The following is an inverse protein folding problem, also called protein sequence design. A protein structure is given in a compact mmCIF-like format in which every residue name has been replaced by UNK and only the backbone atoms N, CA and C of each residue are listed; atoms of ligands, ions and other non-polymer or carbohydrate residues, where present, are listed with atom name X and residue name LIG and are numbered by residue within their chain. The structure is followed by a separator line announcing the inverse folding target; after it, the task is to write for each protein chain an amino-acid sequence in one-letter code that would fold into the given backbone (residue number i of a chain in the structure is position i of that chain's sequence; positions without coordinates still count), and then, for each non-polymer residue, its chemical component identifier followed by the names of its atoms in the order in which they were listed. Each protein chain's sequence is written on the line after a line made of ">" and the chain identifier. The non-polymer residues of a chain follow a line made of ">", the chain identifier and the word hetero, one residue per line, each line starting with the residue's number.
data_IF_828363112491
#
_entry.id   IF_828363112491
#
_cell.length_a   1.000
_cell.length_b   1.000
_cell.length_c   1.000
_cell.angle_alpha   90.00
_cell.angle_beta   90.00
_cell.angle_gamma   90.00
#
_symmetry.space_group_name_H-M   'P 1'
#
loop_
_entity.id
_entity.type
_entity.pdbx_description
1 polymer ?
#
# COMPACT_ATOMS: atom_id res chain seq x y z
N UNK A 1 -38.16 12.99 35.63
CA UNK A 1 -37.37 12.11 35.78
C UNK A 1 -37.38 10.52 35.35
N UNK A 2 -38.32 9.82 35.65
CA UNK A 2 -39.05 8.52 34.53
C UNK A 2 -39.86 8.91 33.71
N UNK A 3 -40.04 10.12 33.10
CA UNK A 3 -41.50 10.40 32.17
C UNK A 3 -40.16 10.66 31.17
N UNK A 4 -39.06 11.60 31.27
CA UNK A 4 -37.84 11.63 30.56
C UNK A 4 -37.40 10.61 30.26
N UNK A 5 -37.42 9.32 30.53
CA UNK A 5 -36.72 8.13 30.42
C UNK A 5 -37.80 7.46 28.73
N UNK A 6 -38.85 7.55 29.47
CA UNK A 6 -40.20 7.39 28.57
C UNK A 6 -39.82 7.61 27.04
N UNK A 7 -40.04 9.07 27.53
CA UNK A 7 -40.32 9.96 26.06
C UNK A 7 -38.70 9.81 25.33
N UNK A 8 -37.41 9.50 25.67
CA UNK A 8 -36.29 9.34 25.17
C UNK A 8 -35.96 7.80 24.83
N UNK A 9 -37.12 6.90 25.54
CA UNK A 9 -37.03 5.21 24.92
C UNK A 9 -37.79 5.54 23.56
N UNK A 10 -39.07 6.14 23.62
CA UNK A 10 -40.12 6.03 22.19
C UNK A 10 -39.44 7.06 20.94
N UNK A 11 -38.42 7.85 21.46
CA UNK A 11 -37.54 8.48 20.31
C UNK A 11 -36.77 7.52 19.70
N UNK A 12 -36.22 7.00 20.87
CA UNK A 12 -35.11 5.80 19.89
C UNK A 12 -35.26 4.76 19.42
N UNK A 13 -36.81 4.53 19.59
CA UNK A 13 -37.09 3.24 18.70
C UNK A 13 -37.84 3.50 17.55
N UNK A 14 -38.40 4.89 17.85
CA UNK A 14 -38.72 5.77 16.03
C UNK A 14 -37.52 5.89 15.69
N UNK A 15 -36.77 6.03 15.86
CA UNK A 15 -35.73 6.21 15.09
C UNK A 15 -34.66 5.71 14.82
N UNK A 16 -34.74 4.28 15.19
CA UNK A 16 -33.95 2.72 15.13
C UNK A 16 -34.88 2.39 13.67
N UNK A 17 -36.20 1.97 14.26
CA UNK A 17 -37.24 1.53 13.03
C UNK A 17 -37.01 2.64 12.00
N UNK A 18 -37.03 3.82 12.14
CA UNK A 18 -36.76 4.11 10.47
C UNK A 18 -35.35 4.37 9.88
N UNK A 19 -34.05 3.94 10.60
CA UNK A 19 -33.11 3.15 9.98
C UNK A 19 -32.76 1.99 9.80
N UNK A 20 -33.47 0.96 10.47
CA UNK A 20 -33.44 -0.53 9.95
C UNK A 20 -34.57 -1.15 9.68
N UNK A 21 -35.57 -0.93 9.33
CA UNK A 21 -36.93 -1.46 9.14
C UNK A 21 -38.10 -0.65 8.68
N UNK A 22 -38.27 -0.55 7.41
CA UNK A 22 -39.72 0.21 7.13
C UNK A 22 -40.83 -0.90 6.78
N UNK A 23 -40.72 -1.86 7.45
CA UNK A 23 -41.46 -2.53 7.70
C UNK A 23 -43.16 -2.40 7.48
N UNK A 24 -44.72 -2.61 6.83
CA UNK A 24 -45.60 -2.29 6.84
C UNK A 24 -46.55 -2.77 7.67
N UNK A 25 -46.04 -3.97 8.86
CA UNK A 25 -46.17 -3.71 10.20
C UNK A 25 -46.29 -3.01 11.39
N UNK A 26 -45.61 -2.10 11.38
CA UNK A 26 -45.54 -0.93 12.43
C UNK A 26 -45.39 0.60 11.74
N UNK A 27 -46.99 0.72 11.10
CA UNK A 27 -46.88 1.92 10.09
C UNK A 27 -47.05 3.00 11.12
N UNK A 28 -47.64 3.23 12.33
CA UNK A 28 -48.06 4.06 12.91
C UNK A 28 -46.77 4.54 14.06
N UNK A 29 -45.30 4.06 14.20
CA UNK A 29 -44.43 3.98 14.65
C UNK A 29 -43.07 5.10 13.93
N UNK A 30 -43.98 6.48 13.46
CA UNK A 30 -43.76 7.83 13.34
C UNK A 30 -43.55 9.09 13.96
N UNK A 31 -42.51 9.88 13.80
CA UNK A 31 -42.05 11.07 14.94
C UNK A 31 -43.26 11.46 14.96
N UNK A 32 -44.14 11.99 13.92
CA UNK A 32 -45.62 12.52 13.87
C UNK A 32 -46.02 11.69 14.81
N UNK A 33 -46.37 10.50 15.37
CA UNK A 33 -46.89 10.01 16.58
C UNK A 33 -46.49 9.84 17.83
N UNK A 34 -44.85 10.32 18.28
CA UNK A 34 -43.99 10.49 19.03
C UNK A 34 -44.78 11.15 20.41
N UNK A 35 -45.59 11.96 20.72
CA UNK A 35 -46.24 12.85 21.38
C UNK A 35 -47.54 11.76 21.96
N UNK A 36 -48.36 11.41 20.81
CA UNK A 36 -49.53 10.29 21.13
C UNK A 36 -48.89 9.35 21.99
N UNK A 37 -47.72 8.61 21.34
CA UNK A 37 -47.30 7.08 21.61
C UNK A 37 -47.04 6.89 23.52
N UNK A 38 -46.34 8.13 23.50
CA UNK A 38 -45.36 8.65 25.30
C UNK A 38 -46.05 9.18 25.99
N UNK A 39 -47.54 9.91 25.58
CA UNK A 39 -48.61 9.56 26.33
C UNK A 39 -49.63 8.47 26.79
N UNK A 40 -49.72 7.97 26.09
CA UNK A 40 -50.62 6.68 25.89
C UNK A 40 -49.36 5.78 26.49
N UNK A 41 -48.51 5.43 26.61
CA UNK A 41 -47.38 4.58 27.53
C UNK A 41 -47.48 5.11 28.96
N UNK A 42 -47.16 6.40 29.24
CA UNK A 42 -47.43 6.79 30.53
C UNK A 42 -49.08 6.78 31.22
N UNK A 43 -49.91 6.87 30.75
CA UNK A 43 -51.17 6.74 31.00
C UNK A 43 -51.48 4.90 31.42
N UNK A 44 -51.10 4.27 30.50
CA UNK A 44 -52.05 2.59 30.75
C UNK A 44 -50.78 1.54 30.56
N UNK A 45 -49.29 1.75 30.32
CA UNK A 45 -48.22 0.92 30.41
C UNK A 45 -47.42 1.36 30.82
N UNK A 46 -47.13 2.06 32.16
CA UNK A 46 -45.49 2.68 32.16
C UNK A 46 -44.70 2.15 32.92
N UNK A 47 -45.55 1.04 33.66
CA UNK A 47 -44.93 -0.15 34.65
C UNK A 47 -44.23 -1.08 33.35
N UNK A 48 -44.74 -1.74 32.64
CA UNK A 48 -44.15 -2.60 31.63
C UNK A 48 -43.37 -2.04 30.77
N UNK A 49 -43.56 -1.19 30.25
CA UNK A 49 -42.52 -0.75 29.68
C UNK A 49 -40.95 -0.24 29.98
N UNK A 50 -41.15 0.20 31.34
CA UNK A 50 -40.03 0.48 32.22
C UNK A 50 -39.44 -0.65 32.34
N UNK A 51 -39.83 -2.14 32.81
CA UNK A 51 -39.56 -3.47 33.09
C UNK A 51 -39.02 -3.91 31.84
N UNK A 52 -39.35 -3.78 30.56
CA UNK A 52 -38.85 -3.89 29.43
C UNK A 52 -37.98 -3.76 29.15
N UNK A 53 -37.62 -2.13 29.80
CA UNK A 53 -36.72 -1.13 29.19
C UNK A 53 -35.21 -1.76 30.22
N UNK A 54 -35.50 -2.05 31.60
CA UNK A 54 -34.85 -2.72 32.39
C UNK A 54 -33.98 -3.83 31.64
N UNK A 55 -34.55 -4.60 31.38
CA UNK A 55 -34.38 -6.33 30.68
C UNK A 55 -33.33 -5.95 29.76
N UNK A 56 -34.21 -5.06 28.48
CA UNK A 56 -33.16 -5.06 27.52
C UNK A 56 -32.21 -4.00 27.74
N UNK A 57 -31.40 -3.44 28.73
CA UNK A 57 -30.66 -2.29 29.08
C UNK A 57 -29.61 -3.41 30.27
N UNK A 58 -30.17 -4.77 30.61
CA UNK A 58 -29.47 -5.93 31.06
C UNK A 58 -28.83 -6.55 29.77
N UNK A 59 -29.47 -7.16 29.16
CA UNK A 59 -29.05 -7.65 28.05
C UNK A 59 -28.10 -7.04 26.94
N UNK A 60 -28.43 -5.63 26.83
CA UNK A 60 -26.93 -5.38 26.24
C UNK A 60 -25.97 -5.05 27.27
N UNK A 61 -26.28 -4.99 28.20
CA UNK A 61 -24.80 -5.05 29.32
C UNK A 61 -24.20 -6.24 29.11
N UNK A 62 -24.92 -7.27 29.13
CA UNK A 62 -24.49 -8.75 28.91
C UNK A 62 -23.51 -9.26 27.62
N UNK A 63 -24.48 -8.44 26.61
CA UNK A 63 -24.24 -8.20 25.33
C UNK A 63 -22.89 -7.81 25.35
N UNK A 64 -22.53 -6.53 25.43
CA UNK A 64 -21.79 -5.81 25.34
C UNK A 64 -20.25 -6.47 26.58
N UNK A 65 -20.74 -7.07 27.13
CA UNK A 65 -19.25 -7.66 28.20
C UNK A 65 -19.00 -8.71 27.62
N UNK A 66 -20.02 -9.59 26.89
CA UNK A 66 -19.61 -10.75 25.97
C UNK A 66 -18.61 -10.48 24.80
N UNK A 67 -18.97 -9.31 24.39
CA UNK A 67 -18.36 -8.59 23.05
C UNK A 67 -16.74 -8.58 23.46
N UNK A 68 -17.10 -7.82 24.51
CA UNK A 68 -15.94 -7.19 25.36
C UNK A 68 -14.42 -8.24 25.28
N UNK A 69 -15.71 -9.45 26.51
CA UNK A 69 -14.77 -10.51 27.26
C UNK A 69 -14.13 -11.67 25.16
N UNK A 70 -15.32 -11.07 24.65
CA UNK A 70 -14.67 -12.10 23.48
C UNK A 70 -13.58 -11.56 22.64
N UNK A 71 -12.92 -10.67 22.76
CA UNK A 71 -11.73 -9.78 22.48
C UNK A 71 -10.88 -10.49 24.15
N UNK A 72 -9.60 -11.04 23.53
CA UNK A 72 -8.71 -11.49 24.86
C UNK A 72 -7.95 -10.75 25.34
N UNK A 73 -8.27 -9.99 26.65
CA UNK A 73 -6.88 -9.07 27.22
C UNK A 73 -5.74 -9.91 26.94
N UNK A 74 -5.18 -9.47 26.20
CA UNK A 74 -3.44 -9.77 25.95
C UNK A 74 -3.46 -8.07 25.68
N UNK A 75 -3.52 -6.93 26.81
CA UNK A 75 -2.57 -6.43 27.38
C UNK A 75 -2.03 -6.29 28.52
N UNK A 76 -1.13 -7.33 28.44
CA UNK A 76 -0.28 -7.56 30.04
C UNK A 76 0.36 -6.15 29.83
N UNK A 77 0.14 -5.35 30.63
CA UNK A 77 0.51 -3.86 31.28
C UNK A 77 1.87 -4.09 31.73
N UNK A 78 2.76 -5.38 31.35
CA UNK A 78 4.06 -5.67 31.97
C UNK A 78 4.88 -5.91 30.63
N UNK A 79 5.00 -5.74 29.64
CA UNK A 79 6.44 -5.74 28.62
C UNK A 79 6.88 -4.40 27.88
N UNK A 80 7.80 -3.67 28.51
CA UNK A 80 8.44 -2.79 27.71
C UNK A 80 9.14 -3.03 27.02
N UNK A 81 9.10 -4.33 25.86
CA UNK A 81 9.35 -4.92 24.93
C UNK A 81 8.84 -5.35 23.98
N UNK A 82 8.16 -5.19 23.05
CA UNK A 82 7.75 -6.00 21.85
C UNK A 82 6.68 -5.29 21.08
N UNK A 83 6.80 -5.31 19.96
CA UNK A 83 6.01 -5.04 18.85
C UNK A 83 4.66 -4.53 18.59
N UNK A 84 4.56 -3.30 18.29
CA UNK A 84 2.92 -2.69 18.39
C UNK A 84 2.01 -3.62 17.71
N UNK A 85 0.95 -3.79 18.12
CA UNK A 85 0.09 -4.95 17.03
C UNK A 85 -0.56 -4.23 15.94
N UNK A 86 -0.05 -5.45 15.27
CA UNK A 86 -1.20 -4.98 14.02
C UNK A 86 -2.34 -4.52 13.96
N UNK A 87 -2.76 -3.43 13.59
CA UNK A 87 -4.06 -2.81 12.98
C UNK A 87 -4.71 -3.54 12.49
N UNK A 88 -5.65 -3.77 13.13
CA UNK A 88 -6.83 -4.34 12.16
C UNK A 88 -7.15 -3.21 11.03
N UNK A 89 -6.49 -3.17 10.17
CA UNK A 89 -7.50 -2.49 8.63
C UNK A 89 -8.12 -2.82 8.07
N UNK A 90 -8.97 -1.98 6.90
CA UNK A 90 -9.66 -2.50 5.78
C UNK A 90 -8.67 -4.05 4.83
N UNK A 91 -9.17 -5.33 4.99
CA UNK A 91 -8.44 -6.28 4.03
C UNK A 91 -7.55 -5.85 3.18
N UNK A 92 -6.33 -5.70 2.74
CA UNK A 92 -5.62 -5.25 1.49
C UNK A 92 -6.27 -5.39 0.37
N UNK A 93 -7.36 -6.62 0.23
CA UNK A 93 -7.99 -6.59 -0.98
C UNK A 93 -8.78 -5.13 -1.20
N UNK A 94 -9.13 -4.66 -0.15
CA UNK A 94 -10.64 -3.68 -0.71
C UNK A 94 -9.67 -2.08 -0.29
N UNK A 95 -8.54 -1.86 -0.31
CA UNK A 95 -7.77 -0.44 -0.08
C UNK A 95 -8.02 -0.22 -1.61
N UNK A 96 -9.15 0.87 -1.46
CA UNK A 96 -9.29 1.28 -3.21
C UNK A 96 -8.91 2.85 -2.26
N UNK A 97 -8.02 3.31 -1.66
CA UNK A 97 -7.80 5.13 -1.79
C UNK A 97 -6.02 5.07 -1.29
N UNK A 98 -5.41 5.96 -1.65
CA UNK A 98 -3.78 6.24 -1.47
C UNK A 98 -3.58 6.17 -0.06
N UNK A 99 -4.55 6.89 1.03
CA UNK A 99 -4.64 7.27 2.51
C UNK A 99 -4.75 6.25 3.25
N UNK A 100 -5.59 5.14 2.79
CA UNK A 100 -5.78 3.69 3.43
C UNK A 100 -4.49 3.10 3.02
N UNK A 101 -4.04 2.67 1.73
CA UNK A 101 -3.22 2.32 1.64
C UNK A 101 -1.87 2.64 2.14
N UNK A 102 -1.50 3.88 2.58
CA UNK A 102 -0.90 5.06 3.43
C UNK A 102 -0.70 4.27 4.82
N UNK A 103 -1.88 4.15 5.38
CA UNK A 103 -1.66 3.50 6.94
C UNK A 103 -1.81 2.01 6.54
N UNK A 104 -2.11 1.24 6.19
CA UNK A 104 -2.41 0.20 6.20
C UNK A 104 -0.30 -0.69 6.20
N UNK A 105 -0.11 0.41 5.09
CA UNK A 105 1.27 -0.21 4.81
C UNK A 105 2.56 0.59 6.32
N UNK A 106 2.02 1.62 6.76
CA UNK A 106 2.88 2.03 7.95
C UNK A 106 2.30 1.10 9.43
N UNK A 107 1.17 0.35 9.44
CA UNK A 107 0.22 -0.72 10.93
C UNK A 107 0.54 -1.27 10.50
N UNK A 108 0.86 -2.04 9.66
CA UNK A 108 0.96 -3.45 9.23
C UNK A 108 2.12 -4.20 8.13
N UNK A 109 2.77 -3.56 7.35
CA UNK A 109 3.91 -3.86 6.62
C UNK A 109 5.23 -3.46 7.73
N UNK A 110 5.51 -1.78 8.04
CA UNK A 110 6.43 -1.42 8.38
C UNK A 110 6.94 -1.98 9.98
N UNK A 111 6.03 -2.39 10.60
CA UNK A 111 6.06 -2.95 12.05
C UNK A 111 6.20 -4.60 12.04
N UNK A 112 6.29 -5.37 10.68
CA UNK A 112 6.41 -6.85 10.36
C UNK A 112 8.08 -6.90 9.66
N UNK A 113 8.72 -7.25 10.89
CA UNK A 113 10.28 -7.40 10.63
C UNK A 113 10.89 -8.24 9.52
N UNK A 114 10.00 -9.19 9.11
CA UNK A 114 9.95 -10.23 7.93
C UNK A 114 9.34 -9.66 6.53
N UNK A 115 8.65 -8.61 6.64
CA UNK A 115 8.09 -8.23 5.56
C UNK A 115 8.77 -6.97 5.06
N UNK A 116 9.15 -6.45 5.96
CA UNK A 116 9.99 -5.13 5.89
C UNK A 116 11.86 -5.46 5.03
N UNK A 117 12.12 -6.29 5.87
CA UNK A 117 13.32 -6.82 5.17
C UNK A 117 13.24 -7.14 3.79
N UNK A 118 12.07 -8.33 3.67
CA UNK A 118 11.90 -8.83 2.06
C UNK A 118 11.79 -7.47 1.47
N UNK A 119 11.18 -6.45 1.41
CA UNK A 119 11.12 -5.32 0.76
C UNK A 119 12.41 -4.67 0.82
N UNK A 120 13.18 -4.78 1.50
CA UNK A 120 14.54 -3.51 1.48
C UNK A 120 15.33 -4.62 0.95
N UNK A 121 15.69 -5.84 0.60
CA UNK A 121 16.41 -6.47 0.11
C UNK A 121 15.73 -6.54 -1.17
N UNK A 122 14.59 -6.69 -1.61
CA UNK A 122 14.31 -5.77 -2.98
C UNK A 122 14.29 -4.67 -3.50
N UNK A 123 14.11 -3.73 -2.63
CA UNK A 123 14.87 -2.31 -3.34
C UNK A 123 16.41 -2.49 -3.32
N UNK A 124 16.83 -2.93 -2.68
CA UNK A 124 18.87 -3.09 -2.23
C UNK A 124 18.73 -3.98 -4.03
N UNK A 125 18.17 -4.92 -4.22
CA UNK A 125 18.58 -5.60 -5.43
C UNK A 125 18.51 -4.70 -6.62
N UNK A 126 17.52 -4.04 -6.34
CA UNK A 126 17.32 -3.08 -7.83
C UNK A 126 18.34 -1.95 -7.40
N UNK A 127 18.61 -1.16 -6.54
CA UNK A 127 20.01 -0.24 -6.44
C UNK A 127 21.18 -0.86 -6.97
N UNK A 128 21.74 -2.03 -6.53
CA UNK A 128 22.81 -2.42 -7.08
C UNK A 128 22.89 -2.78 -8.38
N UNK A 129 21.73 -3.65 -9.18
CA UNK A 129 21.53 -3.14 -10.52
C UNK A 129 21.63 -2.26 -11.33
N UNK A 130 21.23 -1.36 -10.93
CA UNK A 130 21.18 0.24 -11.26
C UNK A 130 22.77 0.42 -11.93
N UNK A 131 23.29 0.25 -10.16
CA UNK A 131 24.85 0.92 -9.90
C UNK A 131 25.62 0.09 -10.91
N UNK A 132 25.18 -1.37 -10.93
CA UNK A 132 26.34 -2.24 -11.86
C UNK A 132 25.91 -2.13 -12.79
N UNK A 133 24.90 -1.70 -13.97
CA UNK A 133 24.84 -1.35 -15.30
C UNK A 133 25.36 0.50 -15.66
N UNK A 134 25.55 0.75 -14.61
CA UNK A 134 26.00 2.40 -14.98
C UNK A 134 27.32 2.16 -14.93
N UNK A 135 28.48 1.35 -14.06
CA UNK A 135 29.30 1.15 -13.78
C UNK A 135 30.02 0.63 -15.65
N UNK A 136 28.62 -0.68 -15.96
CA UNK A 136 29.09 -1.21 -16.87
C UNK A 136 29.25 -0.58 -18.18
N UNK A 137 28.18 0.24 -18.44
CA UNK A 137 27.93 1.42 -19.27
C UNK A 137 29.17 2.34 -19.49
N UNK A 138 29.70 2.95 -18.27
CA UNK A 138 30.66 4.06 -18.04
C UNK A 138 32.16 3.15 -18.25
N UNK A 139 32.28 1.65 -18.26
CA UNK A 139 33.37 1.03 -18.32
C UNK A 139 33.78 1.00 -20.00
N UNK A 140 32.46 0.71 -20.47
CA UNK A 140 32.38 0.13 -22.14
C UNK A 140 32.62 1.23 -22.84
N UNK A 141 32.15 2.51 -22.51
CA UNK A 141 32.61 4.19 -22.78
C UNK A 141 33.71 4.06 -22.39
N UNK A 142 34.56 4.09 -21.54
CA UNK A 142 35.71 4.36 -21.39
C UNK A 142 36.93 3.34 -21.98
N UNK A 143 36.75 2.22 -22.34
CA UNK A 143 37.69 1.06 -23.07
C UNK A 143 37.04 1.69 -24.63
N UNK A 144 36.95 1.82 -24.90
CA UNK A 144 36.10 2.39 -26.86
C UNK A 144 36.75 3.62 -27.01
N UNK A 145 36.65 4.65 -25.73
CA UNK A 145 37.23 6.07 -25.79
C UNK A 145 38.80 5.93 -25.89
N UNK A 146 39.35 5.29 -24.75
CA UNK A 146 40.80 5.31 -24.60
C UNK A 146 41.59 4.08 -26.24
N UNK A 147 41.07 3.54 -26.86
CA UNK A 147 41.00 2.44 -28.16
C UNK A 147 41.15 3.52 -29.19
N UNK A 148 39.84 4.42 -29.15
CA UNK A 148 39.93 5.41 -30.53
C UNK A 148 41.10 6.50 -29.72
N UNK A 149 41.80 6.67 -28.91
CA UNK A 149 42.51 7.90 -28.39
C UNK A 149 43.89 7.07 -29.17
N UNK A 150 43.94 6.08 -28.59
CA UNK A 150 44.82 5.33 -28.96
C UNK A 150 45.77 5.35 -30.27
N UNK A 151 44.33 4.63 -31.40
CA UNK A 151 44.18 5.03 -32.98
C UNK A 151 44.68 6.65 -33.37
N UNK A 152 44.81 7.60 -32.83
CA UNK A 152 45.27 8.90 -32.73
C UNK A 152 46.45 9.35 -32.73
N UNK A 153 47.33 9.25 -33.69
CA UNK A 153 49.14 9.45 -33.52
C UNK A 153 48.98 10.89 -33.54
N UNK A 154 50.83 11.13 -32.65
CA UNK A 154 51.58 12.30 -33.03
C UNK A 154 51.70 12.71 -33.89
N UNK A 155 51.49 14.20 -33.84
CA UNK A 155 51.47 14.95 -35.44
C UNK A 155 52.95 15.11 -36.39
N UNK A 156 53.93 13.96 -36.34
CA UNK A 156 54.68 14.30 -37.31
C UNK A 156 54.99 13.07 -38.40
N UNK A 157 54.64 12.60 -38.68
CA UNK A 157 55.34 12.21 -40.09
C UNK A 157 53.76 12.30 -41.25
N UNK A 158 54.72 13.54 -42.28
CA UNK A 158 53.61 14.32 -42.94
C UNK A 158 53.41 13.43 -44.36
N UNK A 159 54.56 12.68 -45.08
CA UNK A 159 54.28 12.28 -46.29
C UNK A 159 54.00 10.53 -46.75
N UNK A 160 52.88 9.91 -46.21
CA UNK A 160 52.09 8.77 -46.28
C UNK A 160 50.80 9.38 -45.94
N UNK A 161 49.92 10.49 -45.82
CA UNK A 161 49.05 10.98 -45.41
C UNK A 161 47.89 10.47 -45.82
N UNK A 162 47.75 10.49 -46.95
CA UNK A 162 46.40 10.12 -47.62
C UNK A 162 45.60 8.64 -47.34
N UNK A 163 46.85 7.71 -47.84
CA UNK A 163 46.40 6.32 -47.37
C UNK A 163 46.11 5.63 -45.70
N UNK A 164 47.03 6.04 -45.12
CA UNK A 164 47.25 5.84 -43.56
C UNK A 164 46.02 7.03 -43.24
N UNK A 165 45.22 7.67 -43.72
CA UNK A 165 44.15 8.38 -43.14
C UNK A 165 43.26 7.95 -43.08
N UNK A 166 42.54 7.35 -44.94
CA UNK A 166 41.47 6.50 -44.50
C UNK A 166 41.90 5.48 -44.15
N UNK A 167 42.91 4.55 -44.24
CA UNK A 167 42.95 3.12 -42.99
C UNK A 167 42.69 3.08 -41.67
N UNK A 168 42.99 4.47 -40.83
CA UNK A 168 42.33 5.04 -39.30
C UNK A 168 40.98 5.53 -39.79
N UNK A 169 40.55 6.15 -40.49
CA UNK A 169 39.01 6.57 -40.51
C UNK A 169 38.37 5.27 -40.72
N UNK A 170 38.43 4.24 -41.08
CA UNK A 170 38.19 3.28 -41.16
C UNK A 170 37.79 2.23 -39.97
N UNK A 171 39.44 2.16 -38.96
CA UNK A 171 39.54 1.61 -38.08
C UNK A 171 39.00 2.59 -37.04
N UNK A 172 38.40 3.85 -36.75
CA UNK A 172 37.82 4.25 -35.89
C UNK A 172 36.17 4.34 -36.39
N UNK A 173 35.98 4.11 -37.63
CA UNK A 173 34.88 4.06 -37.77
C UNK A 173 34.15 2.57 -37.40
N UNK A 174 34.89 1.56 -37.26
CA UNK A 174 34.95 0.05 -36.97
C UNK A 174 34.51 0.39 -35.47
N UNK A 175 35.94 1.00 -34.79
CA UNK A 175 35.38 0.93 -33.35
C UNK A 175 34.27 1.44 -32.90
N UNK A 176 33.54 2.47 -33.60
CA UNK A 176 32.29 3.52 -32.89
C UNK A 176 31.28 2.45 -33.58
N UNK A 177 31.31 1.52 -34.35
CA UNK A 177 30.29 0.34 -34.70
C UNK A 177 30.10 -0.72 -33.74
N UNK A 178 31.52 -1.10 -33.53
CA UNK A 178 31.61 -1.71 -31.88
C UNK A 178 31.21 -1.38 -30.35
N UNK A 179 31.66 -0.38 -30.35
CA UNK A 179 30.70 0.50 -29.44
C UNK A 179 29.38 0.35 -29.42
N UNK A 180 28.73 0.98 -30.27
CA UNK A 180 27.23 0.83 -30.69
C UNK A 180 26.54 -0.21 -30.37
N UNK A 181 27.23 -1.47 -31.27
CA UNK A 181 26.84 -3.12 -30.97
C UNK A 181 26.78 -3.27 -29.25
N UNK A 182 28.09 -2.89 -28.66
CA UNK A 182 28.16 -3.58 -27.42
C UNK A 182 27.19 -2.52 -26.13
N UNK A 183 26.51 -1.47 -27.31
CA UNK A 183 25.43 -0.47 -26.18
C UNK A 183 24.27 -0.96 -26.36
N UNK A 184 24.01 -1.69 -27.50
CA UNK A 184 22.86 -2.05 -27.71
C UNK A 184 22.50 -3.05 -27.29
N UNK A 185 23.35 -3.96 -26.91
CA UNK A 185 23.36 -5.40 -26.43
C UNK A 185 23.52 -5.20 -24.70
N UNK A 186 23.56 -4.46 -24.37
CA UNK A 186 23.62 -3.68 -23.17
C UNK A 186 22.11 -3.40 -22.49
N UNK A 187 21.97 -2.35 -23.82
CA UNK A 187 19.97 -2.24 -23.02
C UNK A 187 19.61 -2.93 -23.25
N UNK A 188 19.58 -4.26 -24.06
CA UNK A 188 18.85 -5.38 -24.33
C UNK A 188 18.65 -6.03 -23.33
N UNK A 189 20.05 -6.42 -22.35
CA UNK A 189 19.83 -7.24 -21.30
C UNK A 189 19.50 -5.99 -20.84
N UNK A 190 19.57 -5.18 -20.28
CA UNK A 190 18.84 -4.23 -19.09
C UNK A 190 17.27 -4.41 -19.32
N UNK A 191 16.73 -4.26 -20.27
CA UNK A 191 15.58 -4.32 -21.00
C UNK A 191 15.03 -5.56 -20.36
N UNK A 192 15.52 -7.33 -20.81
CA UNK A 192 15.29 -8.34 -20.44
C UNK A 192 15.51 -8.67 -19.00
N UNK A 193 16.32 -7.98 -18.47
CA UNK A 193 16.25 -8.01 -16.62
C UNK A 193 15.29 -7.07 -15.67
N UNK A 194 15.23 -5.94 -16.64
CA UNK A 194 14.34 -4.89 -15.87
C UNK A 194 12.91 -5.84 -16.08
N UNK A 195 12.23 -6.54 -16.91
CA UNK A 195 11.18 -7.18 -16.95
C UNK A 195 11.35 -8.49 -16.31
N UNK A 196 11.93 -9.07 -15.78
CA UNK A 196 12.54 -10.26 -14.77
C UNK A 196 11.98 -9.50 -13.57
N UNK A 197 12.98 -8.43 -13.32
CA UNK A 197 12.53 -7.92 -11.90
C UNK A 197 10.97 -7.60 -11.42
N UNK A 198 10.35 -6.60 -12.42
CA UNK A 198 8.81 -6.38 -12.50
C UNK A 198 8.06 -7.28 -12.03
N UNK A 199 8.25 -8.99 -12.36
CA UNK A 199 7.49 -9.48 -12.40
C UNK A 199 8.31 -9.93 -11.24
N UNK A 200 9.26 -10.23 -10.75
CA UNK A 200 9.76 -10.62 -9.35
C UNK A 200 8.98 -9.70 -8.20
N UNK A 201 9.07 -8.47 -8.34
CA UNK A 201 8.54 -7.25 -7.71
C UNK A 201 6.72 -7.23 -7.67
N UNK A 202 6.68 -7.88 -8.56
CA UNK A 202 5.40 -8.01 -9.02
C UNK A 202 4.61 -9.00 -7.59
N UNK A 203 5.06 -9.76 -7.78
CA UNK A 203 4.72 -11.22 -6.90
C UNK A 203 4.90 -11.23 -5.59
N UNK A 204 6.39 -11.05 -5.18
CA UNK A 204 6.71 -10.61 -4.42
C UNK A 204 5.78 -9.57 -3.39
N UNK A 205 5.02 -8.95 -3.61
CA UNK A 205 4.33 -7.18 -3.21
C UNK A 205 3.18 -7.93 -3.29
N UNK A 206 2.46 -8.95 -4.03
CA UNK A 206 1.34 -9.52 -3.91
C UNK A 206 1.32 -10.79 -3.04
N UNK A 207 2.45 -11.47 -2.68
CA UNK A 207 2.88 -12.20 -1.47
C UNK A 207 2.79 -11.54 0.05
N UNK A 208 3.12 -10.87 0.34
CA UNK A 208 3.23 -9.88 1.57
C UNK A 208 2.02 -8.68 1.53
N UNK A 209 1.14 -8.98 0.75
CA UNK A 209 -0.44 -8.35 0.74
C UNK A 209 -0.24 -6.82 0.71
N UNK A 210 0.85 -6.07 -0.21
CA UNK A 210 0.81 -4.91 -0.36
C UNK A 210 -0.70 -4.55 -1.04
N UNK A 211 -0.85 -2.97 -0.44
CA UNK A 211 -2.28 -2.61 -1.26
C UNK A 211 -1.90 -2.43 -2.68
N UNK A 212 -2.88 -2.30 -3.94
CA UNK A 212 -2.85 -2.22 -5.52
C UNK A 212 -2.18 -3.27 -5.72
N UNK A 213 -0.91 -4.10 -5.32
CA UNK A 213 -0.49 -5.20 -5.53
C UNK A 213 -1.41 -6.57 -5.33
N UNK A 214 -2.14 -6.61 -3.96
CA UNK A 214 -3.33 -7.49 -3.67
C UNK A 214 -4.50 -7.09 -4.05
N UNK A 215 -4.81 -7.02 -4.51
CA UNK A 215 -6.63 -6.45 -5.39
C UNK A 215 -7.30 -7.83 -6.06
N UNK A 216 -8.12 -7.81 -5.30
CA UNK A 216 -9.66 -8.63 -5.92
C UNK A 216 -9.59 -8.74 -7.64
N UNK A 217 -9.06 -9.83 -7.77
CA UNK A 217 -9.50 -9.82 -9.74
C UNK A 217 -11.06 -9.28 -10.24
N UNK A 218 -11.78 -9.77 -9.41
CA UNK A 218 -13.61 -9.30 -9.74
C UNK A 218 -13.68 -7.63 -9.48
N UNK A 219 -12.51 -6.98 -9.00
CA UNK A 219 -12.60 -5.77 -8.39
C UNK A 219 -11.87 -4.70 -9.53
N UNK A 220 -13.00 -4.25 -10.71
CA UNK A 220 -12.58 -3.30 -11.54
C UNK A 220 -12.04 -1.69 -10.83
N UNK A 221 -10.78 -1.64 -10.88
CA UNK A 221 -10.43 -0.48 -9.77
C UNK A 221 -9.74 -0.12 -10.98
N UNK A 222 -9.97 1.40 -11.22
CA UNK A 222 -9.68 2.66 -12.27
C UNK A 222 -8.46 2.84 -11.66
N UNK A 223 -7.34 3.21 -12.60
CA UNK A 223 -6.03 3.94 -12.28
C UNK A 223 -5.27 2.80 -11.61
N UNK A 224 -5.27 1.61 -11.64
CA UNK A 224 -4.56 0.80 -10.88
C UNK A 224 -2.80 0.61 -10.80
N UNK A 225 -2.55 0.98 -12.34
CA UNK A 225 -1.06 1.55 -12.76
C UNK A 225 -0.40 2.40 -12.30
N UNK A 226 -1.21 3.33 -11.57
CA UNK A 226 -0.35 4.75 -11.42
C UNK A 226 -0.19 4.65 -9.45
N UNK A 227 -1.52 3.90 -9.07
CA UNK A 227 -1.82 3.71 -7.76
C UNK A 227 -0.46 2.58 -7.18
N UNK A 228 0.18 1.47 -8.04
CA UNK A 228 0.54 0.46 -7.95
C UNK A 228 2.47 1.29 -7.84
N UNK A 229 2.71 2.56 -8.97
CA UNK A 229 4.01 3.62 -9.04
C UNK A 229 3.41 4.33 -7.34
N UNK A 230 2.57 4.46 -6.93
CA UNK A 230 3.01 5.63 -5.97
C UNK A 230 2.98 5.00 -4.86
N UNK A 231 2.38 3.50 -4.59
CA UNK A 231 3.31 2.49 -3.55
C UNK A 231 4.26 2.14 -3.50
N UNK A 232 5.07 2.23 -4.83
CA UNK A 232 6.21 1.57 -4.81
C UNK A 232 7.20 2.43 -3.97
N UNK A 233 6.88 3.98 -4.77
CA UNK A 233 7.54 5.18 -4.48
C UNK A 233 7.31 5.87 -2.78
N UNK A 234 6.34 5.20 -2.40
CA UNK A 234 6.07 5.30 -0.73
C UNK A 234 6.97 4.46 -0.12
N UNK A 235 7.05 2.64 -0.20
CA UNK A 235 8.06 1.97 0.37
C UNK A 235 9.55 1.95 -0.15
N UNK A 236 9.69 2.69 -1.25
CA UNK A 236 11.05 3.03 -1.26
C UNK A 236 11.06 4.44 -0.26
N UNK A 237 10.27 5.39 0.28
CA UNK A 237 10.55 6.60 0.65
C UNK A 237 10.57 6.39 2.07
N UNK A 238 9.81 5.62 2.45
CA UNK A 238 9.86 5.40 4.34
C UNK A 238 10.66 4.02 4.92
N UNK A 239 11.36 3.37 3.51
CA UNK A 239 12.43 2.00 4.13
C UNK A 239 13.68 3.03 4.70
N UNK A 240 13.86 3.80 3.40
CA UNK A 240 14.64 4.89 3.25
C UNK A 240 15.01 5.89 3.90
N UNK A 241 13.87 6.52 4.73
CA UNK A 241 14.40 7.69 5.12
C UNK A 241 14.57 7.11 6.82
N UNK A 242 13.71 5.78 7.24
CA UNK A 242 13.93 4.85 8.21
C UNK A 242 15.35 4.34 8.75
N UNK A 243 16.17 4.37 7.65
CA UNK A 243 17.66 3.94 7.64
C UNK A 243 18.46 4.94 8.01
N UNK A 244 18.38 6.15 7.54
CA UNK A 244 19.00 6.92 8.19
C UNK A 244 19.23 7.80 9.26
N UNK A 245 17.74 7.55 10.26
CA UNK A 245 17.38 7.90 11.24
C UNK A 245 17.93 6.79 12.37
N UNK A 246 18.49 5.69 12.26
CA UNK A 246 18.64 4.74 13.30
C UNK A 246 20.54 4.83 13.05
#
# INVERSE_FOLDING_TARGET
>A
MTDDKIKFAVHNCIKTYELTSKSKRFSKLTFENESKITKSIESKHKEKVLDILSKRDHYIGKLNKLLNDSIPDEVDHNKKDQVRAVVEGPDPKYITNRYHAKQYIVNNILPNKNKLQTIEQLIFKHFKLQDSYKESRETILKDHQDSIKNLRPNTKLSKLSNLNEQIKDHSVNNEKIKLNNELEALDDKIIFNSKQYSIETFETLQSLKVPYFYIDELFKYPQLADDRIYVLDLLVKLITKDSINK
#
